data_IF_915961130049
#
_entry.id   IF_915961130049
#
_cell.length_a   1.000
_cell.length_b   1.000
_cell.length_c   1.000
_cell.angle_alpha   90.00
_cell.angle_beta   90.00
_cell.angle_gamma   90.00
#
_symmetry.space_group_name_H-M   'P 1'
#
loop_
_entity.id
_entity.type
_entity.pdbx_description
1 polymer ?
#
# COMPACT_ATOMS: atom_id res chain seq x y z
N UNK A 1 -3.59 9.92 9.94
CA UNK A 1 -4.14 9.60 8.80
C UNK A 1 -5.89 8.84 10.17
N UNK A 2 -6.54 9.05 9.83
CA UNK A 2 -7.38 8.19 9.90
C UNK A 2 -8.15 6.63 9.37
N UNK A 3 -7.69 5.76 9.54
CA UNK A 3 -7.67 4.40 9.28
C UNK A 3 -9.07 3.79 9.01
N UNK A 4 -9.56 3.81 7.83
CA UNK A 4 -10.93 3.79 7.36
C UNK A 4 -10.84 2.34 6.59
N UNK A 5 -11.07 1.29 7.52
CA UNK A 5 -11.03 -0.50 6.98
C UNK A 5 -12.65 -1.04 6.68
N UNK A 6 -12.87 -1.49 5.46
CA UNK A 6 -14.11 -1.98 5.04
C UNK A 6 -13.39 -2.68 4.01
N UNK A 7 -14.18 -3.71 3.56
CA UNK A 7 -13.85 -5.07 1.97
C UNK A 7 -14.29 -4.41 1.16
N UNK A 8 -15.17 -3.75 0.88
CA UNK A 8 -15.96 -2.67 -0.07
C UNK A 8 -15.06 -1.68 -0.29
N UNK A 9 -13.84 -1.47 0.55
CA UNK A 9 -13.18 -0.09 0.02
C UNK A 9 -11.88 -0.33 -0.70
N UNK A 10 -12.28 0.30 -2.24
CA UNK A 10 -10.74 -0.18 -3.12
C UNK A 10 -9.67 1.11 -3.34
N UNK A 11 -8.52 0.69 -2.57
CA UNK A 11 -7.45 1.39 -2.49
C UNK A 11 -6.91 1.45 -3.74
N UNK A 12 -6.30 2.69 -4.09
CA UNK A 12 -5.27 2.86 -5.28
C UNK A 12 -4.21 3.83 -5.43
N UNK A 13 -3.71 3.94 -6.13
CA UNK A 13 -2.66 4.89 -6.11
C UNK A 13 -2.57 5.15 -7.71
N UNK A 14 -2.29 6.22 -7.92
CA UNK A 14 -1.60 7.17 -9.17
C UNK A 14 -0.51 7.36 -9.40
N UNK A 15 0.14 6.85 -10.52
CA UNK A 15 1.80 7.07 -10.76
C UNK A 15 1.91 7.86 -11.92
N UNK A 16 2.26 8.80 -12.20
CA UNK A 16 2.31 9.27 -13.13
C UNK A 16 3.53 8.59 -14.26
N UNK A 17 3.26 8.17 -15.81
CA UNK A 17 3.84 7.99 -16.62
C UNK A 17 5.03 8.08 -16.76
N UNK A 18 5.43 9.43 -16.80
CA UNK A 18 7.24 10.37 -16.70
C UNK A 18 8.04 9.23 -15.53
N UNK A 19 7.37 9.52 -14.26
CA UNK A 19 8.39 8.93 -13.10
C UNK A 19 8.04 7.35 -12.84
N UNK A 20 7.09 6.85 -13.69
CA UNK A 20 7.02 5.16 -13.78
C UNK A 20 8.06 4.38 -14.16
N UNK A 21 8.76 3.25 -13.40
CA UNK A 21 10.06 2.84 -14.04
C UNK A 21 9.41 1.34 -13.65
N UNK A 22 9.46 0.34 -14.31
CA UNK A 22 9.22 -1.23 -14.01
C UNK A 22 10.23 -1.87 -13.09
N UNK A 23 11.14 -1.49 -12.63
CA UNK A 23 12.25 -1.72 -11.56
C UNK A 23 12.24 -0.51 -10.34
N UNK A 24 11.04 0.14 -10.16
CA UNK A 24 10.75 1.04 -9.05
C UNK A 24 10.53 -0.01 -7.70
N UNK A 25 11.75 0.33 -6.74
CA UNK A 25 11.09 -0.22 -5.22
C UNK A 25 10.19 -0.12 -4.92
N UNK A 26 9.97 1.67 -4.90
CA UNK A 26 9.30 1.67 -3.91
C UNK A 26 7.60 1.57 -4.87
N UNK A 27 7.31 2.24 -5.67
CA UNK A 27 6.37 1.93 -6.52
C UNK A 27 5.58 0.52 -6.11
N UNK A 28 6.62 -0.17 -6.70
CA UNK A 28 6.53 -2.07 -6.02
C UNK A 28 5.67 -2.24 -4.88
N UNK A 29 6.50 -1.86 -3.68
CA UNK A 29 6.05 -1.72 -2.06
C UNK A 29 5.09 -1.01 -1.80
N UNK A 30 4.23 -0.18 -2.40
CA UNK A 30 3.48 0.76 -2.18
C UNK A 30 2.44 -0.28 -2.85
N UNK A 31 2.19 -0.30 -3.87
CA UNK A 31 1.36 -1.65 -4.54
C UNK A 31 1.12 -2.70 -3.79
N UNK A 32 1.95 -3.16 -3.73
CA UNK A 32 1.82 -4.67 -2.79
C UNK A 32 1.38 -4.44 -1.36
N UNK A 33 1.62 -3.08 -0.86
CA UNK A 33 0.87 -3.03 0.20
C UNK A 33 -0.91 -2.74 0.01
N UNK A 34 -1.27 -1.80 -0.74
CA UNK A 34 -2.63 -1.25 -1.21
C UNK A 34 -2.92 -3.08 -2.03
N UNK A 35 -2.57 -3.98 -2.32
CA UNK A 35 -2.96 -5.32 -2.71
C UNK A 35 -3.47 -5.99 -1.55
N UNK A 36 -2.40 -6.05 -0.90
CA UNK A 36 -2.77 -6.64 0.63
C UNK A 36 -4.19 -6.26 1.46
N UNK A 37 -4.55 -4.87 1.17
CA UNK A 37 -5.34 -4.32 2.00
C UNK A 37 -6.29 -4.78 1.23
N UNK A 38 -6.18 -4.34 -0.24
CA UNK A 38 -7.62 -4.76 -1.43
C UNK A 38 -8.21 -6.14 -1.46
N UNK A 39 -7.33 -7.29 -0.56
CA UNK A 39 -7.52 -8.34 -0.22
C UNK A 39 -8.49 -8.95 0.84
N UNK A 40 -8.08 -8.15 1.61
CA UNK A 40 -8.62 -7.86 3.36
C UNK A 40 -7.58 -8.73 4.13
N UNK A 41 -6.23 -8.56 3.69
CA UNK A 41 -5.15 -8.89 4.36
C UNK A 41 -4.89 -7.53 4.81
N UNK A 42 -3.65 -7.77 6.38
CA UNK A 42 -3.63 -7.27 7.02
C UNK A 42 -1.42 -6.53 6.37
N UNK A 43 -1.46 -4.94 5.98
CA UNK A 43 -0.17 -4.27 5.92
C UNK A 43 0.81 -4.08 6.96
N UNK A 44 0.33 -4.66 7.76
CA UNK A 44 0.66 -4.16 9.08
C UNK A 44 1.32 -2.27 9.96
N UNK A 45 0.07 -1.67 9.16
CA UNK A 45 0.18 -0.16 9.31
C UNK A 45 1.37 0.13 8.40
N UNK A 46 1.96 -0.54 7.04
CA UNK A 46 2.97 -0.41 6.18
C UNK A 46 2.20 0.93 5.55
N UNK A 47 1.12 1.10 4.64
CA UNK A 47 0.86 2.09 4.28
C UNK A 47 1.10 3.27 5.05
N UNK A 48 0.65 3.35 6.23
CA UNK A 48 0.26 4.49 6.93
C UNK A 48 1.54 5.13 7.16
N UNK A 49 2.47 4.50 7.47
CA UNK A 49 4.22 4.60 7.65
C UNK A 49 4.99 4.84 6.66
N UNK A 50 4.66 4.34 5.49
CA UNK A 50 5.50 4.94 3.97
C UNK A 50 4.74 6.40 3.88
N UNK A 51 3.50 6.32 4.15
CA UNK A 51 2.71 8.24 3.75
C UNK A 51 3.73 9.28 4.20
N UNK A 52 4.20 8.55 5.49
CA UNK A 52 4.94 9.47 6.03
C UNK A 52 6.50 10.20 5.58
N UNK A 53 7.09 8.99 5.22
CA UNK A 53 8.16 8.87 4.25
C UNK A 53 7.94 9.23 3.13
N UNK A 54 6.80 9.34 2.00
CA UNK A 54 6.87 9.41 1.33
C UNK A 54 6.13 10.75 1.03
N UNK A 55 5.67 11.58 1.88
CA UNK A 55 5.03 12.96 1.86
C UNK A 55 6.18 13.70 1.12
N UNK A 56 5.88 14.58 0.29
CA UNK A 56 6.23 16.05 -0.39
C UNK A 56 7.02 15.01 -1.87
N UNK A 57 7.61 15.89 -2.11
CA UNK A 57 8.60 15.62 -3.57
C UNK A 57 9.72 14.42 -3.58
N UNK A 58 9.17 13.53 -3.95
CA UNK A 58 9.81 11.66 -3.41
C UNK A 58 11.36 11.82 -4.77
N UNK A 59 10.57 12.15 -6.27
CA UNK A 59 11.65 12.01 -7.40
C UNK A 59 11.71 13.51 -8.21
N UNK A 60 10.69 14.57 -7.93
CA UNK A 60 10.51 15.21 -8.53
C UNK A 60 11.21 16.85 -8.29
N UNK A 61 11.74 17.66 -9.50
CA UNK A 61 12.41 18.78 -9.22
C UNK A 61 10.89 19.60 -9.26
N UNK A 62 10.46 19.44 -11.08
CA UNK A 62 8.87 20.12 -11.39
C UNK A 62 7.86 19.11 -11.51
N UNK A 63 6.69 19.28 -10.96
CA UNK A 63 5.70 18.81 -11.19
C UNK A 63 5.06 18.94 -9.99
N UNK A 64 3.33 19.20 -9.93
CA UNK A 64 2.74 19.02 -8.49
C UNK A 64 1.89 18.13 -8.33
N UNK A 65 1.33 17.50 -7.06
CA UNK A 65 -0.22 17.28 -6.67
C UNK A 65 -0.72 16.80 -7.30
N UNK A 66 -0.90 18.52 -8.55
CA UNK A 66 -2.21 18.59 -9.07
C UNK A 66 -2.50 18.54 -11.08
N UNK A 67 -1.44 17.59 -10.99
CA UNK A 67 -1.44 16.72 -12.16
C UNK A 67 -2.87 15.86 -12.34
N UNK A 68 -2.68 15.06 -11.34
CA UNK A 68 -4.07 14.14 -10.82
C UNK A 68 -5.22 14.35 -11.26
N UNK A 69 -5.48 16.07 -11.51
CA UNK A 69 -6.78 16.44 -11.88
C UNK A 69 -6.97 16.60 -13.57
N UNK A 70 -5.80 15.91 -14.20
CA UNK A 70 -6.16 15.52 -15.78
C UNK A 70 -6.12 14.59 -16.02
N UNK A 71 -6.46 13.45 -15.16
CA UNK A 71 -5.86 12.27 -15.62
C UNK A 71 -7.16 11.50 -15.13
N UNK A 72 -8.08 11.12 -16.44
CA UNK A 72 -9.29 10.80 -16.55
C UNK A 72 -9.23 9.45 -16.18
N UNK A 73 -8.40 8.67 -15.90
CA UNK A 73 -8.52 6.75 -15.44
C UNK A 73 -8.57 6.94 -13.71
N UNK A 74 -7.91 8.21 -13.11
CA UNK A 74 -8.26 8.02 -12.14
C UNK A 74 -9.89 9.16 -11.19
N UNK A 75 -10.13 8.98 -12.51
CA UNK A 75 -12.34 9.13 -12.12
C UNK A 75 -13.06 8.03 -12.60
N UNK A 76 -12.21 7.46 -14.09
CA UNK A 76 -13.07 6.58 -14.39
C UNK A 76 -12.96 5.16 -12.96
N UNK A 77 -11.72 5.17 -12.37
CA UNK A 77 -11.49 4.18 -11.81
C UNK A 77 -12.50 3.41 -10.55
N UNK A 78 -13.05 5.49 -10.07
CA UNK A 78 -13.92 5.23 -9.13
C UNK A 78 -15.51 4.57 -10.03
N UNK A 79 -16.10 4.79 -11.01
CA UNK A 79 -17.37 4.71 -11.79
C UNK A 79 -16.83 3.24 -11.97
N UNK A 80 -15.84 2.35 -12.25
CA UNK A 80 -15.59 1.30 -13.01
C UNK A 80 -15.74 0.17 -11.55
N UNK A 81 -14.99 0.61 -10.36
CA UNK A 81 -15.18 -0.02 -9.48
C UNK A 81 -16.53 0.08 -8.91
N UNK A 82 -17.53 0.82 -8.86
CA UNK A 82 -19.28 1.07 -8.70
C UNK A 82 -19.78 -0.21 -9.41
N UNK A 83 -19.48 -0.18 -10.94
CA UNK A 83 -20.27 -0.54 -11.56
C UNK A 83 -19.58 -2.11 -11.99
N UNK A 84 -18.49 -2.61 -11.82
CA UNK A 84 -17.88 -3.61 -12.26
C UNK A 84 -17.73 -4.31 -11.21
N UNK A 85 -17.92 -4.35 -10.48
CA UNK A 85 -17.27 -5.00 -8.91
C UNK A 85 -18.56 -6.08 -8.82
N UNK A 86 -18.84 -7.31 -8.12
CA UNK A 86 -19.55 -7.40 -7.52
C UNK A 86 -19.96 -6.65 -6.00
N UNK A 87 -21.70 -6.46 -6.15
CA UNK A 87 -21.98 -5.66 -5.17
C UNK A 87 -21.56 -6.76 -3.57
N UNK A 88 -21.06 -6.34 -2.74
CA UNK A 88 -20.74 -6.38 -1.09
C UNK A 88 -21.88 -6.39 -0.35
N UNK A 89 -22.10 -7.13 0.99
CA UNK A 89 -23.20 -7.12 1.83
C UNK A 89 -24.83 -7.38 1.19
N UNK A 90 -25.97 -6.99 2.29
CA UNK A 90 -27.17 -7.06 2.24
C UNK A 90 -27.78 -6.33 0.93
N UNK A 91 -26.84 -5.48 0.06
CA UNK A 91 -27.31 -4.66 -1.42
C UNK A 91 -27.18 -5.57 -2.97
N UNK A 92 -26.76 -7.33 -2.04
CA UNK A 92 -27.23 -8.44 -2.76
C UNK A 92 -28.66 -8.79 -2.80
N UNK A 93 -29.54 -8.49 -3.25
CA UNK A 93 -31.08 -8.97 -2.80
C UNK A 93 -31.12 -10.48 -2.72
N UNK A 94 -30.39 -11.20 -1.72
CA UNK A 94 -30.65 -12.64 -1.33
C UNK A 94 -29.96 -13.07 0.37
N UNK A 95 -29.13 -12.27 0.49
CA UNK A 95 -28.37 -12.52 1.90
C UNK A 95 -28.59 -12.24 2.99
N UNK A 96 -30.15 -12.31 3.96
CA UNK A 96 -30.41 -11.70 5.60
C UNK A 96 -29.78 -12.23 6.45
N UNK A 97 -28.76 -13.11 6.16
CA UNK A 97 -28.18 -13.73 7.12
C UNK A 97 -26.53 -13.31 7.44
N UNK A 98 -26.22 -12.64 6.93
CA UNK A 98 -24.57 -11.92 7.30
C UNK A 98 -24.62 -11.02 8.19
N UNK A 99 -24.12 -10.89 9.09
CA UNK A 99 -23.32 -9.68 9.87
C UNK A 99 -23.09 -8.47 8.96
N UNK A 100 -23.78 -7.55 8.53
CA UNK A 100 -23.22 -6.21 8.27
C UNK A 100 -21.89 -5.53 8.64
N UNK A 101 -20.90 -5.95 7.91
CA UNK A 101 -19.48 -5.57 8.04
C UNK A 101 -19.43 -4.31 8.26
N UNK A 102 -19.72 -3.55 9.38
CA UNK A 102 -19.53 -2.17 9.74
C UNK A 102 -18.45 -1.26 9.39
N UNK A 103 -18.13 -0.64 8.58
CA UNK A 103 -16.59 0.09 8.54
C UNK A 103 -16.08 0.59 9.90
N UNK A 104 -14.95 0.13 9.81
CA UNK A 104 -14.28 0.62 11.34
C UNK A 104 -13.74 1.71 10.92
N UNK A 105 -13.82 3.05 11.50
CA UNK A 105 -13.01 4.10 11.45
C UNK A 105 -12.42 4.43 12.92
N UNK A 106 -11.04 4.61 12.63
CA UNK A 106 -10.14 4.76 13.49
C UNK A 106 -9.94 5.95 13.52
N UNK A 107 -10.33 6.51 15.07
CA UNK A 107 -10.22 7.97 15.12
C UNK A 107 -8.88 8.79 14.87
N UNK A 108 -8.99 9.76 14.51
CA UNK A 108 -7.63 10.41 14.01
C UNK A 108 -6.96 11.00 15.93
N UNK A 109 -6.13 10.04 16.21
CA UNK A 109 -5.00 10.64 16.74
C UNK A 109 -4.01 10.88 16.27
N UNK A 110 -3.82 12.32 16.36
CA UNK A 110 -2.59 12.94 16.38
C UNK A 110 -1.26 12.53 17.41
N UNK A 111 -0.96 11.55 16.83
CA UNK A 111 0.26 10.43 17.44
C UNK A 111 1.51 11.93 17.12
N UNK A 112 2.14 12.27 17.97
CA UNK A 112 3.39 12.36 18.25
C UNK A 112 3.86 11.34 17.98
N UNK A 113 5.03 11.57 17.13
CA UNK A 113 6.77 10.69 16.98
C UNK A 113 6.46 9.32 15.84
N UNK A 114 6.98 9.80 14.71
CA UNK A 114 7.44 8.70 13.93
C UNK A 114 8.52 7.90 14.45
N UNK A 115 8.15 6.85 15.06
CA UNK A 115 8.79 5.68 15.53
C UNK A 115 9.35 5.40 14.73
N UNK A 116 10.93 5.57 14.48
CA UNK A 116 11.57 4.88 12.90
C UNK A 116 11.74 3.04 13.15
N UNK A 117 11.17 2.70 14.18
CA UNK A 117 10.90 1.04 14.20
C UNK A 117 9.59 0.68 13.02
N UNK A 118 8.69 1.14 13.16
CA UNK A 118 7.65 0.81 12.58
C UNK A 118 7.24 0.49 11.37
N UNK A 119 8.33 0.77 10.28
CA UNK A 119 8.44 0.33 9.02
C UNK A 119 8.96 -1.48 8.76
N UNK A 120 10.40 -1.54 9.47
CA UNK A 120 10.81 -2.51 9.81
C UNK A 120 10.04 -3.67 10.34
N UNK A 121 9.00 -3.06 11.24
CA UNK A 121 8.18 -3.74 12.33
C UNK A 121 6.95 -4.22 11.32
N UNK A 122 6.45 -3.40 10.52
CA UNK A 122 5.23 -4.09 9.71
C UNK A 122 5.95 -4.54 8.37
N UNK A 123 6.97 -4.96 7.92
CA UNK A 123 7.63 -5.71 7.02
C UNK A 123 7.91 -7.02 7.56
N UNK A 124 8.73 -6.80 8.51
CA UNK A 124 8.96 -8.26 9.22
C UNK A 124 7.21 -8.62 9.38
N UNK A 125 6.28 -8.27 10.34
CA UNK A 125 5.15 -8.87 9.86
C UNK A 125 4.75 -9.28 9.09
N UNK A 126 4.57 -8.65 7.71
CA UNK A 126 3.85 -9.10 6.10
C UNK A 126 5.09 -10.29 5.95
N UNK A 127 6.06 -10.48 6.02
CA UNK A 127 7.08 -11.58 6.01
C UNK A 127 7.04 -12.89 6.97
N UNK A 128 6.39 -12.67 8.01
CA UNK A 128 5.91 -13.82 8.48
C UNK A 128 4.33 -14.08 8.68
N UNK A 129 3.59 -12.71 7.72
CA UNK A 129 2.07 -13.69 7.96
C UNK A 129 1.96 -14.52 7.47
N UNK A 130 1.18 -15.91 7.99
CA UNK A 130 0.57 -17.05 7.65
C UNK A 130 -0.62 -16.79 6.18
N UNK A 131 -1.35 -16.04 6.63
CA UNK A 131 -2.34 -15.88 5.79
C UNK A 131 -1.65 -14.77 4.43
N UNK A 132 -0.86 -14.00 4.41
CA UNK A 132 0.22 -13.78 3.41
C UNK A 132 0.76 -15.01 2.45
N UNK A 133 1.53 -15.97 3.25
CA UNK A 133 2.15 -17.20 3.00
C UNK A 133 1.78 -18.25 2.27
N UNK A 134 -0.01 -18.06 2.83
CA UNK A 134 -0.50 -18.88 1.96
C UNK A 134 -0.99 -18.59 0.91
N UNK A 135 -0.74 -17.66 0.20
CA UNK A 135 -0.91 -17.19 -1.31
C UNK A 135 0.40 -17.23 -2.05
N UNK A 136 0.51 -17.89 -3.17
CA UNK A 136 1.75 -18.58 -3.87
C UNK A 136 2.14 -17.11 -4.67
N UNK A 137 1.11 -16.03 -5.39
CA UNK A 137 1.26 -15.28 -6.24
C UNK A 137 1.64 -14.08 -5.21
N UNK A 138 1.08 -13.99 -4.03
CA UNK A 138 1.77 -12.78 -3.14
C UNK A 138 3.23 -13.16 -2.86
N UNK A 139 3.62 -14.30 -2.66
CA UNK A 139 5.06 -14.74 -2.04
C UNK A 139 6.10 -14.43 -3.50
N UNK A 140 5.37 -14.65 -4.64
CA UNK A 140 6.04 -14.77 -5.51
C UNK A 140 6.25 -13.01 -6.06
N UNK A 141 5.55 -12.12 -5.32
CA UNK A 141 5.60 -11.01 -5.46
C UNK A 141 5.97 -10.51 -4.25
N UNK A 142 6.35 -10.81 -3.79
CA UNK A 142 7.27 -10.10 -2.13
C UNK A 142 8.57 -10.89 -2.76
N UNK A 143 9.23 -11.80 -3.47
CA UNK A 143 10.19 -11.97 -3.25
C UNK A 143 10.36 -11.39 -4.82
N UNK A 144 10.16 -11.18 -5.69
CA UNK A 144 10.26 -9.60 -6.85
C UNK A 144 10.28 -8.95 -6.01
N UNK A 145 10.41 -8.11 -5.00
CA UNK A 145 10.30 -6.72 -4.29
C UNK A 145 11.23 -6.82 -3.27
N UNK A 146 12.28 -8.35 -2.65
CA UNK A 146 13.43 -8.64 -2.39
C UNK A 146 14.45 -8.19 -3.62
N UNK A 147 14.31 -8.72 -4.47
CA UNK A 147 15.32 -8.70 -5.58
C UNK A 147 15.47 -7.25 -6.02
N UNK A 148 14.33 -6.15 -5.85
CA UNK A 148 14.16 -5.09 -6.40
C UNK A 148 14.87 -4.16 -5.58
N UNK A 149 14.64 -4.06 -4.54
CA UNK A 149 15.46 -3.85 -2.96
C UNK A 149 16.89 -3.80 -2.76
N UNK A 150 17.58 -4.88 -3.34
CA UNK A 150 18.45 -5.25 -3.20
C UNK A 150 19.28 -4.36 -4.50
N UNK A 151 18.73 -3.89 -5.50
CA UNK A 151 19.01 -3.08 -6.42
C UNK A 151 19.00 -2.04 -6.48
N UNK A 152 17.57 -1.60 -5.72
CA UNK A 152 17.24 -0.31 -5.19
C UNK A 152 18.46 0.49 -4.71
N UNK A 153 18.88 2.11 -5.30
CA UNK A 153 20.02 2.50 -5.12
C UNK A 153 19.38 4.38 -4.63
N UNK A 154 18.22 4.71 -4.05
CA UNK A 154 18.41 5.89 -3.75
C UNK A 154 19.05 6.87 -3.31
N UNK A 155 19.22 8.22 -4.12
CA UNK A 155 19.88 9.28 -3.97
C UNK A 155 19.74 10.06 -2.57
N UNK A 156 18.04 10.23 -2.58
CA UNK A 156 17.99 11.15 -1.49
C UNK A 156 17.89 10.85 -0.02
N UNK A 157 18.95 11.91 0.82
CA UNK A 157 18.86 11.49 2.42
C UNK A 157 17.45 10.71 3.03
N UNK A 158 16.53 11.43 2.75
CA UNK A 158 15.25 10.72 3.09
C UNK A 158 15.25 9.03 3.16
N UNK A 159 15.30 8.58 1.26
CA UNK A 159 15.00 7.99 0.94
C UNK A 159 16.56 6.90 1.35
N UNK A 160 17.50 7.44 1.69
CA UNK A 160 18.12 6.43 2.02
C UNK A 160 18.33 5.49 3.58
N UNK A 161 17.53 6.93 4.14
CA UNK A 161 17.41 6.38 5.55
C UNK A 161 16.31 5.20 5.16
N UNK A 162 14.99 5.36 4.50
CA UNK A 162 14.70 4.53 4.27
C UNK A 162 14.82 3.15 4.06
N UNK A 163 16.04 3.05 3.05
CA UNK A 163 16.45 1.80 2.40
C UNK A 163 17.64 0.80 4.34
N UNK A 164 17.67 2.07 4.62
CA UNK A 164 18.73 1.66 6.47
C UNK A 164 17.73 1.20 6.70
N UNK A 165 16.30 1.82 7.19
CA UNK A 165 15.41 0.95 7.90
C UNK A 165 15.03 -0.17 7.43
N UNK A 166 14.94 -0.45 6.30
CA UNK A 166 14.60 -1.92 5.54
C UNK A 166 15.33 -2.92 5.15
N UNK A 167 16.60 -2.24 5.81
CA UNK A 167 18.15 -3.27 4.91
C UNK A 167 18.06 -4.89 6.16
N UNK A 168 17.15 -4.49 7.36
CA UNK A 168 16.78 -5.92 7.94
C UNK A 168 16.13 -7.18 7.25
N UNK A 169 15.63 -6.61 5.83
CA UNK A 169 14.68 -7.61 5.52
C UNK A 169 15.16 -8.37 4.50
N UNK A 170 17.21 -8.01 4.33
CA UNK A 170 18.04 -9.19 3.23
C UNK A 170 17.98 -10.56 4.30
N UNK A 171 17.71 -10.49 5.52
CA UNK A 171 17.98 -11.51 6.17
C UNK A 171 16.51 -12.96 6.24
N UNK A 172 15.43 -12.39 5.45
CA UNK A 172 14.26 -12.90 5.35
C UNK A 172 14.87 -14.12 4.16
N UNK A 173 14.50 -14.98 4.63
CA UNK A 173 14.17 -16.04 3.23
C UNK A 173 12.92 -17.23 3.29
N UNK A 174 11.97 -16.60 2.25
CA UNK A 174 10.86 -16.95 1.83
C UNK A 174 10.73 -18.23 1.44
#
# INVERSE_FOLDING_TARGET
>A
MSNLTHPSILRTIYIDGHFYSSDDFLIHLVVFALRLRNLGLSDHGLVMHLSEVLAGSIYVIEGGHSTIYEELNVYMTAVRYTFEVSPFGEYTRRNLMKSQEVATIEPFKAKQSSNPYYIPWAMRGICSDPSILAHDELKTELNSLFRLFEMWNPTSSKLKELKFKLDPLKSFTL
#
